data_IF_312417693611
#
_entry.id   IF_312417693611
#
_cell.length_a   1.000
_cell.length_b   1.000
_cell.length_c   1.000
_cell.angle_alpha   90.00
_cell.angle_beta   90.00
_cell.angle_gamma   90.00
#
_symmetry.space_group_name_H-M   'P 1'
#
loop_
_entity.id
_entity.type
_entity.pdbx_description
1 polymer ?
#
# COMPACT_ATOMS: atom_id res chain seq x y z
N UNK A 1 -18.01 -8.08 -5.24
CA UNK A 1 -17.02 -8.59 -6.69
C UNK A 1 -17.46 -10.28 -6.99
N UNK A 2 -17.60 -9.80 -8.05
CA UNK A 2 -17.29 -11.79 -8.77
C UNK A 2 -15.81 -12.13 -8.36
N UNK A 3 -15.57 -13.45 -8.38
CA UNK A 3 -14.28 -14.33 -8.78
C UNK A 3 -13.88 -14.23 -10.08
N UNK A 4 -14.50 -13.51 -11.27
CA UNK A 4 -13.51 -13.33 -12.20
C UNK A 4 -12.87 -12.08 -12.36
N UNK A 5 -13.44 -10.57 -11.99
CA UNK A 5 -12.78 -9.71 -11.37
C UNK A 5 -11.79 -9.82 -10.65
N UNK A 6 -12.05 -11.06 -9.35
CA UNK A 6 -11.12 -10.93 -8.34
C UNK A 6 -9.48 -11.52 -9.42
N UNK A 7 -9.68 -12.49 -10.08
CA UNK A 7 -8.78 -13.22 -10.87
C UNK A 7 -8.21 -12.04 -11.56
N UNK A 8 -8.98 -11.04 -12.45
CA UNK A 8 -8.37 -9.79 -13.15
C UNK A 8 -7.48 -9.15 -12.28
N UNK A 9 -7.77 -9.06 -11.19
CA UNK A 9 -7.42 -8.05 -9.91
C UNK A 9 -6.23 -8.20 -9.59
N UNK A 10 -5.99 -9.82 -9.34
CA UNK A 10 -4.81 -10.50 -8.94
C UNK A 10 -3.80 -10.25 -10.21
N UNK A 11 -4.30 -11.03 -11.43
CA UNK A 11 -3.33 -11.11 -12.33
C UNK A 11 -3.23 -9.39 -12.64
N UNK A 12 -3.83 -8.14 -12.83
CA UNK A 12 -3.13 -6.80 -13.22
C UNK A 12 -2.23 -6.57 -11.36
N UNK A 13 -2.35 -7.02 -10.51
CA UNK A 13 -1.81 -6.44 -9.54
C UNK A 13 0.06 -7.43 -9.45
N UNK A 14 -0.21 -8.69 -10.29
CA UNK A 14 1.39 -9.52 -10.07
C UNK A 14 1.73 -9.01 -11.87
N UNK A 15 0.87 -8.38 -12.54
CA UNK A 15 1.92 -7.47 -13.45
C UNK A 15 2.68 -6.34 -13.48
N UNK A 16 1.84 -5.37 -12.53
CA UNK A 16 2.43 -4.14 -11.77
C UNK A 16 3.35 -4.21 -11.14
N UNK A 17 3.39 -5.57 -9.89
CA UNK A 17 4.73 -5.39 -9.16
C UNK A 17 5.61 -6.76 -10.03
N UNK A 18 5.59 -7.14 -10.85
CA UNK A 18 6.72 -7.30 -11.92
C UNK A 18 7.29 -6.21 -12.55
N UNK A 19 6.46 -5.67 -13.41
CA UNK A 19 7.03 -4.23 -14.05
C UNK A 19 7.78 -3.24 -13.20
N UNK A 20 7.16 -2.95 -11.85
CA UNK A 20 8.15 -2.04 -10.76
C UNK A 20 9.26 -3.08 -10.44
N UNK A 21 9.22 -3.95 -10.61
CA UNK A 21 10.93 -4.71 -9.99
C UNK A 21 11.80 -4.00 -10.55
N UNK A 22 10.96 -4.61 -12.28
CA UNK A 22 12.44 -4.63 -13.27
C UNK A 22 12.83 -3.17 -13.86
N UNK A 23 11.98 -1.99 -13.12
CA UNK A 23 12.50 -0.72 -13.57
C UNK A 23 12.84 0.04 -12.08
N UNK A 24 12.88 -1.05 -11.09
CA UNK A 24 13.34 -0.55 -9.76
C UNK A 24 12.42 0.79 -9.27
N UNK A 25 11.61 0.71 -9.15
CA UNK A 25 10.27 1.89 -9.01
C UNK A 25 9.97 1.67 -7.48
N UNK A 26 9.99 0.55 -6.78
CA UNK A 26 9.89 0.22 -5.46
C UNK A 26 10.73 0.71 -4.53
N UNK A 27 11.28 1.84 -3.74
CA UNK A 27 12.30 1.53 -2.61
C UNK A 27 12.16 0.70 -1.32
N UNK A 28 13.51 0.83 -1.21
CA UNK A 28 13.63 -0.32 -0.45
C UNK A 28 13.42 -0.19 1.42
N UNK A 29 12.82 1.13 1.46
CA UNK A 29 12.34 0.50 3.01
C UNK A 29 10.68 0.34 2.61
N UNK A 30 10.30 0.15 1.44
CA UNK A 30 9.20 -0.66 1.16
C UNK A 30 9.28 -2.36 1.21
N UNK A 31 8.78 -2.69 2.92
CA UNK A 31 9.14 -3.97 3.21
C UNK A 31 7.51 -4.95 3.00
N UNK A 32 6.50 -4.01 2.67
CA UNK A 32 5.16 -4.73 2.65
C UNK A 32 5.05 -5.37 1.39
N UNK A 33 4.18 -6.93 1.49
CA UNK A 33 3.74 -7.28 0.59
C UNK A 33 4.51 -7.65 -0.58
N UNK A 34 6.04 -8.08 -0.15
CA UNK A 34 7.35 -8.12 -1.21
C UNK A 34 7.49 -9.90 -1.23
N UNK A 35 7.99 -10.18 -2.15
CA UNK A 35 9.18 -11.31 -1.59
C UNK A 35 9.92 -11.33 -1.06
N UNK A 36 10.80 -12.12 -0.27
CA UNK A 36 11.75 -12.39 0.55
C UNK A 36 12.09 -10.97 1.64
N UNK A 37 11.04 -10.33 2.38
CA UNK A 37 11.10 -9.67 2.94
C UNK A 37 10.06 -10.05 4.05
N UNK A 38 10.48 -10.33 5.59
CA UNK A 38 9.32 -10.51 6.58
C UNK A 38 8.83 -9.27 7.24
N UNK A 39 7.66 -9.80 8.09
CA UNK A 39 7.38 -8.87 8.82
C UNK A 39 8.05 -8.46 9.72
N UNK A 40 9.75 -8.96 10.58
CA UNK A 40 10.35 -8.54 11.35
C UNK A 40 10.97 -6.96 10.97
N UNK A 41 11.53 -7.36 9.85
CA UNK A 41 12.23 -6.13 8.96
C UNK A 41 11.05 -5.17 9.00
N UNK A 42 10.17 -5.10 8.61
CA UNK A 42 9.25 -3.71 9.07
C UNK A 42 8.89 -3.59 10.44
N UNK A 43 9.33 -4.19 11.14
CA UNK A 43 8.70 -4.10 13.02
C UNK A 43 9.68 -3.66 13.35
N UNK A 44 10.99 -3.69 12.99
CA UNK A 44 12.20 -3.17 13.68
C UNK A 44 12.29 -1.50 13.43
N UNK A 45 12.09 -1.75 11.76
CA UNK A 45 12.61 -0.19 10.77
C UNK A 45 11.39 0.40 11.64
N UNK A 46 9.99 0.42 11.91
CA UNK A 46 8.66 1.10 12.59
C UNK A 46 9.48 1.35 13.79
N UNK A 47 9.92 0.45 14.63
CA UNK A 47 10.05 0.68 15.37
C UNK A 47 11.34 1.64 15.90
N UNK A 48 12.30 1.60 15.62
CA UNK A 48 13.03 2.77 15.26
C UNK A 48 12.58 4.43 14.79
N UNK A 49 11.86 4.45 13.82
CA UNK A 49 11.38 5.65 12.87
C UNK A 49 10.29 6.29 14.36
N UNK A 50 9.55 5.27 14.65
CA UNK A 50 8.43 5.55 15.93
C UNK A 50 8.94 6.27 16.89
N UNK A 51 10.46 5.86 17.67
CA UNK A 51 11.10 6.21 18.55
C UNK A 51 11.66 7.70 18.24
N UNK A 52 12.48 8.03 17.49
CA UNK A 52 12.57 9.01 16.65
C UNK A 52 11.77 9.91 16.48
N UNK A 53 10.54 9.73 15.87
CA UNK A 53 9.18 10.51 16.04
C UNK A 53 9.00 11.02 17.64
N UNK A 54 8.74 10.22 18.21
CA UNK A 54 8.41 10.64 19.58
C UNK A 54 9.37 11.69 20.18
N UNK A 55 10.99 11.13 20.01
CA UNK A 55 11.55 12.33 20.42
C UNK A 55 11.70 13.73 19.90
N UNK A 56 11.46 13.51 19.03
CA UNK A 56 11.59 14.39 18.08
C UNK A 56 10.16 15.37 18.33
N UNK A 57 8.89 14.82 18.51
CA UNK A 57 7.50 15.43 19.31
C UNK A 57 5.89 15.73 17.64
N UNK A 58 7.34 14.81 16.49
CA UNK A 58 6.78 14.67 15.41
C UNK A 58 5.02 14.03 15.29
N UNK A 59 4.29 13.82 14.66
CA UNK A 59 3.10 13.36 14.04
C UNK A 59 3.35 12.66 13.34
N UNK A 60 2.90 10.83 13.44
CA UNK A 60 3.25 10.28 11.86
C UNK A 60 1.43 9.70 12.12
N UNK A 61 1.04 9.43 10.75
CA UNK A 61 -0.33 9.19 10.45
C UNK A 61 -0.35 7.46 9.91
N UNK A 62 -1.30 6.87 10.11
CA UNK A 62 -2.14 5.98 9.71
C UNK A 62 -3.04 6.09 8.25
N UNK A 63 -2.72 5.91 7.32
CA UNK A 63 -2.96 5.96 5.93
C UNK A 63 -4.08 4.73 5.58
N UNK A 64 -5.13 4.49 6.47
CA UNK A 64 -6.16 3.46 6.07
C UNK A 64 -7.22 4.31 5.06
N UNK A 65 -6.85 4.85 4.36
CA UNK A 65 -7.99 6.05 3.26
C UNK A 65 -6.72 6.29 1.70
N UNK A 66 -6.88 5.03 0.74
CA UNK A 66 -6.54 5.46 -0.41
C UNK A 66 -7.33 5.95 -1.47
N UNK A 67 -6.89 7.00 -1.83
CA UNK A 67 -7.87 7.58 -2.67
C UNK A 67 -7.58 7.42 -3.90
N UNK A 68 -8.98 6.83 -4.66
CA UNK A 68 -8.31 6.23 -6.08
C UNK A 68 -7.73 6.88 -7.21
N UNK A 69 -7.87 8.17 -7.48
CA UNK A 69 -7.26 9.09 -8.37
C UNK A 69 -5.33 9.14 -8.10
N UNK A 70 -5.41 9.52 -6.83
CA UNK A 70 -3.90 8.68 -6.00
C UNK A 70 -3.31 7.52 -6.97
N UNK A 71 -4.27 6.34 -6.23
CA UNK A 71 -3.55 5.36 -6.67
C UNK A 71 -3.62 4.88 -8.24
N UNK A 72 -5.05 5.39 -8.89
CA UNK A 72 -4.62 5.26 -11.10
C UNK A 72 -3.72 5.64 -10.56
N UNK A 73 -2.75 7.20 -10.58
CA UNK A 73 -1.66 7.75 -10.84
C UNK A 73 -0.77 6.72 -10.45
N UNK A 74 -0.12 6.50 -9.48
CA UNK A 74 0.14 5.82 -9.21
C UNK A 74 0.52 3.98 -9.68
N UNK A 75 -0.30 3.28 -9.96
CA UNK A 75 -1.08 2.51 -10.52
C UNK A 75 -0.33 2.35 -12.20
N UNK A 76 -0.55 3.53 -12.82
CA UNK A 76 -0.26 3.78 -14.16
C UNK A 76 1.52 4.13 -14.20
N UNK A 77 2.15 4.84 -12.88
CA UNK A 77 3.21 4.12 -13.24
C UNK A 77 3.91 3.09 -13.22
N UNK A 78 3.35 2.18 -12.17
CA UNK A 78 3.58 0.68 -12.37
C UNK A 78 3.33 -0.33 -13.22
N UNK A 79 3.26 0.54 -15.02
CA UNK A 79 3.20 -0.20 -15.76
C UNK A 79 1.76 -0.71 -16.61
N UNK A 80 0.56 -0.26 -15.59
CA UNK A 80 -0.80 -0.99 -16.10
C UNK A 80 -0.97 0.22 -16.76
N UNK A 81 -2.11 -0.03 -17.42
CA UNK A 81 -3.04 1.19 -18.66
C UNK A 81 -4.03 1.56 -18.32
N UNK A 82 -4.92 2.42 -18.77
CA UNK A 82 -5.90 3.22 -18.20
C UNK A 82 -6.82 2.10 -18.48
N UNK A 83 -6.73 1.13 -19.07
CA UNK A 83 -8.54 0.59 -19.47
C UNK A 83 -8.39 -0.61 -18.42
N UNK A 84 -7.38 -1.52 -17.94
CA UNK A 84 -7.68 -2.19 -16.53
C UNK A 84 -7.71 -1.15 -15.36
N UNK A 85 -6.79 -0.35 -15.30
CA UNK A 85 -7.42 0.70 -13.56
C UNK A 85 -8.45 1.24 -14.31
N UNK A 86 -9.44 1.63 -15.41
CA UNK A 86 -10.73 1.87 -15.04
C UNK A 86 -11.63 1.02 -14.82
N UNK A 87 -11.12 -0.23 -15.11
CA UNK A 87 -12.23 -1.47 -15.26
C UNK A 87 -11.95 -2.02 -13.58
N UNK A 88 -10.82 -1.72 -12.49
CA UNK A 88 -10.86 -2.46 -11.62
C UNK A 88 -11.89 -1.18 -10.43
N UNK A 89 -11.49 0.16 -10.88
CA UNK A 89 -11.56 0.85 -10.03
C UNK A 89 -13.17 1.63 -10.15
N UNK A 90 -13.50 1.25 -11.22
CA UNK A 90 -15.21 1.77 -10.97
C UNK A 90 -15.87 0.89 -10.61
N UNK A 91 -15.20 -0.72 -10.60
CA UNK A 91 -15.84 -1.81 -9.90
C UNK A 91 -15.52 -1.85 -8.41
N UNK A 92 -14.49 -1.27 -7.95
CA UNK A 92 -14.51 -1.22 -6.77
C UNK A 92 -15.39 0.33 -5.78
N UNK A 93 -15.47 1.07 -6.86
CA UNK A 93 -16.43 2.50 -6.36
C UNK A 93 -17.36 2.10 -6.56
N UNK A 94 -18.22 0.73 -6.93
CA UNK A 94 -19.92 0.63 -7.27
C UNK A 94 -19.67 -0.48 -6.77
N UNK A 95 -18.57 -1.37 -5.47
CA UNK A 95 -18.90 -2.64 -5.23
C UNK A 95 -20.07 -2.43 -3.87
N UNK A 96 -20.91 -3.46 -4.03
CA UNK A 96 -21.23 -3.58 -2.49
C UNK A 96 -21.02 -4.97 -2.02
N UNK A 97 -20.62 -4.69 -0.47
CA UNK A 97 -19.83 -5.57 0.10
C UNK A 97 -20.64 -6.01 1.38
N UNK A 98 -20.34 -7.25 2.32
CA UNK A 98 -21.28 -7.63 3.07
C UNK A 98 -19.23 -8.13 3.86
N UNK A 99 -20.21 -7.86 4.88
CA UNK A 99 -19.08 -8.54 6.34
C UNK A 99 -19.09 -9.85 6.08
N UNK A 100 -17.51 -10.89 5.78
CA UNK A 100 -17.52 -11.88 6.16
C UNK A 100 -16.79 -12.12 7.05
N UNK A 101 -17.13 -12.94 8.59
CA UNK A 101 -17.28 -13.30 10.29
C UNK A 101 -16.37 -14.93 10.32
N UNK A 102 -15.88 -15.49 11.27
CA UNK A 102 -16.24 -17.00 11.72
C UNK A 102 -17.69 -17.59 11.38
N UNK A 103 -18.75 -16.62 11.82
CA UNK A 103 -20.10 -17.24 11.62
C UNK A 103 -20.50 -16.90 10.17
N UNK A 104 -19.81 -16.77 9.07
CA UNK A 104 -20.28 -16.45 7.86
C UNK A 104 -20.59 -15.25 7.57
N UNK A 105 -21.25 -14.69 6.31
CA UNK A 105 -21.85 -13.21 5.68
C UNK A 105 -22.97 -12.69 6.26
N UNK A 106 -23.00 -11.43 6.56
CA UNK A 106 -23.76 -10.52 7.12
C UNK A 106 -24.72 -10.54 6.26
N UNK A 107 -26.26 -10.77 7.10
CA UNK A 107 -27.32 -10.53 6.30
C UNK A 107 -27.38 -9.13 5.36
N UNK A 108 -26.85 -8.12 5.81
CA UNK A 108 -26.94 -6.74 5.30
C UNK A 108 -25.91 -7.14 4.53
N UNK A 109 -25.88 -5.78 3.39
CA UNK A 109 -24.89 -5.39 2.32
C UNK A 109 -24.41 -3.93 2.83
N UNK A 110 -22.95 -3.72 2.72
CA UNK A 110 -22.88 -2.11 2.77
C UNK A 110 -22.37 -2.03 1.24
N UNK A 111 -23.01 -0.54 0.58
CA UNK A 111 -23.14 0.26 -0.43
C UNK A 111 -22.86 1.63 -0.39
N UNK A 112 -22.42 1.98 -1.34
CA UNK A 112 -22.33 3.60 -1.36
C UNK A 112 -23.12 4.43 -1.03
N UNK A 113 -23.21 5.33 0.56
CA UNK A 113 -24.39 5.64 0.82
C UNK A 113 -25.29 6.70 0.22
N UNK A 114 -24.44 7.36 -1.18
CA UNK A 114 -24.93 8.32 -2.12
C UNK A 114 -23.98 8.09 -3.25
N UNK A 115 -24.51 9.27 -4.33
CA UNK A 115 -23.98 9.47 -5.41
C UNK A 115 -21.90 9.49 -5.48
N UNK A 116 -21.62 9.47 -4.24
CA UNK A 116 -20.35 9.82 -3.59
C UNK A 116 -19.85 7.86 -3.90
N UNK A 117 -18.86 7.86 -4.74
CA UNK A 117 -18.52 6.36 -4.71
C UNK A 117 -17.34 6.10 -3.92
N UNK A 118 -17.69 4.93 -3.45
CA UNK A 118 -16.18 4.51 -2.30
C UNK A 118 -14.96 4.47 -3.11
N UNK A 119 -14.13 4.48 -1.81
CA UNK A 119 -12.99 5.49 -1.47
C UNK A 119 -11.82 4.01 -1.02
N UNK A 120 -10.29 3.72 -1.49
CA UNK A 120 -10.18 2.91 -0.67
C UNK A 120 -10.06 1.44 -1.60
N UNK A 121 -8.83 0.57 -1.51
CA UNK A 121 -8.89 -0.79 -2.35
C UNK A 121 -9.87 -1.99 -1.85
N UNK A 122 -10.54 -1.91 -0.75
CA UNK A 122 -11.61 -2.86 -0.34
C UNK A 122 -10.60 -4.33 0.33
N UNK A 123 -10.78 -4.67 1.31
CA UNK A 123 -10.75 -5.40 1.84
C UNK A 123 -10.77 -6.80 1.23
N UNK A 124 -9.66 -7.73 0.69
CA UNK A 124 -10.35 -9.41 0.05
C UNK A 124 -9.66 -8.87 -1.33
N UNK A 125 -9.73 -7.69 -1.80
CA UNK A 125 -9.21 -7.45 -3.57
C UNK A 125 -8.34 -8.03 -3.56
N UNK A 126 -7.91 -8.84 -4.61
CA UNK A 126 -6.34 -9.27 -4.81
C UNK A 126 -5.40 -8.35 -5.05
N UNK A 127 -5.82 -6.64 -6.12
CA UNK A 127 -4.85 -6.00 -6.29
C UNK A 127 -4.84 -5.19 -4.84
N UNK A 128 -5.37 -5.16 -3.80
CA UNK A 128 -5.19 -4.74 -2.38
C UNK A 128 -3.89 -4.11 -2.40
N UNK A 129 -2.61 -5.32 -2.31
CA UNK A 129 -1.83 -5.16 -1.80
C UNK A 129 -0.60 -4.05 -2.79
N UNK A 130 -0.73 -4.50 -4.13
CA UNK A 130 0.18 -3.87 -4.70
C UNK A 130 -0.70 -2.39 -5.35
N UNK A 131 -1.57 -2.22 -4.77
CA UNK A 131 -2.15 -0.53 -5.32
C UNK A 131 -1.39 -0.20 -3.82
N UNK A 132 -1.68 -0.48 -2.34
CA UNK A 132 -1.13 0.00 -1.34
C UNK A 132 0.45 0.39 -1.80
N UNK A 133 1.07 -1.07 -2.25
CA UNK A 133 2.80 -0.77 -2.92
C UNK A 133 2.82 0.65 -3.62
N UNK A 134 2.14 0.50 -4.78
CA UNK A 134 2.28 1.63 -6.12
C UNK A 134 1.99 3.38 -5.62
N UNK A 135 1.14 3.38 -4.00
CA UNK A 135 1.03 4.47 -3.32
C UNK A 135 2.26 5.19 -2.60
N UNK A 136 2.35 4.04 -1.91
CA UNK A 136 3.29 4.01 -0.67
C UNK A 136 5.03 3.89 -1.04
N UNK A 137 5.19 3.61 -2.51
CA UNK A 137 6.48 3.76 -2.92
C UNK A 137 6.60 5.31 -3.47
N UNK A 138 5.80 5.60 -3.69
CA UNK A 138 5.91 7.43 -4.08
C UNK A 138 6.13 7.77 -2.93
N UNK A 139 5.33 7.62 -1.57
CA UNK A 139 5.47 8.75 -0.54
C UNK A 139 6.86 8.14 0.31
N UNK A 140 7.51 7.24 0.28
CA UNK A 140 8.47 6.71 0.59
C UNK A 140 9.49 7.19 -0.09
N UNK A 141 9.41 7.29 -1.00
CA UNK A 141 10.70 8.28 -2.22
C UNK A 141 10.94 9.31 -1.96
N UNK A 142 9.51 10.64 -1.67
CA UNK A 142 9.28 11.18 -1.03
C UNK A 142 10.18 11.94 -0.04
N UNK A 143 9.37 10.83 0.91
CA UNK A 143 10.26 11.39 2.15
C UNK A 143 11.66 10.93 2.01
N UNK A 144 12.33 9.82 1.34
CA UNK A 144 13.69 9.70 1.42
C UNK A 144 14.78 11.08 0.66
N UNK A 145 13.73 11.77 -0.12
CA UNK A 145 14.67 12.72 -1.12
C UNK A 145 14.58 13.99 -0.05
N UNK A 146 13.43 14.28 0.96
CA UNK A 146 13.29 15.35 2.00
C UNK A 146 14.37 15.17 3.37
N UNK A 147 14.93 13.72 2.67
CA UNK A 147 16.10 13.37 4.14
C UNK A 147 15.14 13.12 5.39
N UNK A 148 14.05 12.61 5.25
CA UNK A 148 13.21 12.26 6.13
C UNK A 148 13.38 10.62 6.43
N UNK A 149 14.23 10.10 7.66
CA UNK A 149 14.31 8.99 8.17
C UNK A 149 15.23 8.82 9.46
N UNK A 150 15.76 7.45 9.64
CA UNK A 150 16.82 7.28 10.78
C UNK A 150 17.94 7.26 10.12
N UNK A 151 18.88 7.62 10.89
CA UNK A 151 20.42 7.84 10.49
C UNK A 151 20.88 7.63 12.21
N UNK A 152 21.39 7.06 12.68
CA UNK A 152 22.45 6.63 13.80
C UNK A 152 23.30 6.19 13.80
N UNK A 153 24.64 6.25 13.98
CA UNK A 153 25.86 5.43 14.39
C UNK A 153 25.60 4.52 15.62
N UNK A 154 25.60 3.20 15.40
CA UNK A 154 25.06 2.01 16.35
C UNK A 154 26.70 2.21 17.17
N UNK A 155 26.30 2.56 18.78
CA UNK A 155 27.32 2.62 19.44
C UNK A 155 28.33 0.77 19.80
N UNK A 156 27.06 -0.06 19.35
CA UNK A 156 27.91 -1.32 19.51
C UNK A 156 28.46 -2.03 18.37
N UNK A 157 28.64 -1.32 17.04
CA UNK A 157 29.41 -1.63 16.21
C UNK A 157 30.29 -1.07 15.17
N UNK A 158 29.58 0.53 15.94
CA UNK A 158 30.06 2.02 14.98
C UNK A 158 29.53 1.97 13.57
N UNK A 159 28.36 1.28 13.37
CA UNK A 159 27.84 1.04 12.34
C UNK A 159 26.99 2.18 12.02
N UNK A 160 26.81 2.71 10.65
CA UNK A 160 25.72 3.43 10.08
C UNK A 160 24.51 2.67 10.29
N UNK A 161 23.07 2.81 11.35
CA UNK A 161 22.32 2.27 10.84
C UNK A 161 20.97 3.01 10.29
N UNK A 162 20.63 3.13 8.90
CA UNK A 162 19.47 3.76 8.37
C UNK A 162 18.29 3.08 8.18
N UNK A 163 17.31 3.97 9.00
CA UNK A 163 15.70 3.32 8.83
C UNK A 163 14.77 4.72 7.90
N UNK A 164 14.19 4.32 6.99
CA UNK A 164 13.63 4.91 5.93
C UNK A 164 11.51 5.04 6.92
N UNK A 165 11.54 6.64 6.57
CA UNK A 165 10.14 7.09 7.07
C UNK A 165 9.02 5.99 6.18
N UNK A 166 7.99 5.55 6.68
CA UNK A 166 6.64 5.08 6.54
C UNK A 166 5.34 5.86 7.26
#
# INVERSE_FOLDING_TARGET
>A
MNSEAQANNKKAGRAAMRYAKEHSLIPDGQCGSRKRHQAIDLALSKRLVWDLLILQRRAAGWIDRIVHWVAIIAMLRFGLTWRILSSMFNMLSSATHRVQTGFGDSERTFKPPSVIPFQGCGQGNGAGPPIWISVSSVLITMMEAMGYGFECLSALESQLVTAQCF
#
